data_IF_920661863421
#
_entry.id   IF_920661863421
#
_cell.length_a   1.000
_cell.length_b   1.000
_cell.length_c   1.000
_cell.angle_alpha   90.00
_cell.angle_beta   90.00
_cell.angle_gamma   90.00
#
_symmetry.space_group_name_H-M   'P 1'
#
loop_
_entity.id
_entity.type
_entity.pdbx_description
1 polymer ?
#
# COMPACT_ATOMS: atom_id res chain seq x y z
N UNK A 1 -9.65 15.00 -32.92
CA UNK A 1 -8.47 14.50 -31.76
C UNK A 1 -8.21 15.37 -30.58
N UNK A 2 -8.55 16.72 -30.81
CA UNK A 2 -8.84 18.00 -29.75
C UNK A 2 -10.10 17.79 -28.46
N UNK A 3 -10.14 17.08 -28.69
CA UNK A 3 -11.39 16.69 -27.18
C UNK A 3 -11.19 15.86 -26.37
N UNK A 4 -10.32 15.08 -26.42
CA UNK A 4 -9.89 14.58 -25.56
C UNK A 4 -8.69 14.97 -24.55
N UNK A 5 -8.10 15.93 -25.00
CA UNK A 5 -6.82 16.39 -24.47
C UNK A 5 -7.65 17.98 -23.81
N UNK A 6 -8.72 17.79 -23.79
CA UNK A 6 -9.76 19.15 -22.70
C UNK A 6 -9.62 18.31 -21.72
N UNK A 7 -8.97 18.54 -20.50
CA UNK A 7 -9.37 18.31 -19.18
C UNK A 7 -10.35 18.28 -18.78
N UNK A 8 -11.13 17.73 -17.29
CA UNK A 8 -12.07 18.42 -17.21
C UNK A 8 -12.39 19.51 -16.72
N UNK A 9 -13.34 20.54 -17.66
CA UNK A 9 -13.61 21.73 -17.47
C UNK A 9 -14.11 22.43 -15.72
N UNK A 10 -14.66 21.41 -15.14
CA UNK A 10 -14.54 21.97 -13.85
C UNK A 10 -13.47 21.36 -13.18
N UNK A 11 -13.29 22.09 -11.87
CA UNK A 11 -12.43 21.37 -11.02
C UNK A 11 -13.06 19.89 -10.14
N UNK A 12 -12.60 18.87 -10.40
CA UNK A 12 -13.57 17.71 -9.74
C UNK A 12 -13.34 17.88 -8.29
N UNK A 13 -14.17 18.48 -7.25
CA UNK A 13 -14.07 18.63 -6.32
C UNK A 13 -14.73 17.39 -5.62
N UNK A 14 -14.26 17.40 -4.77
CA UNK A 14 -14.50 16.06 -4.19
C UNK A 14 -15.34 16.61 -2.61
N UNK A 15 -16.03 16.18 -3.51
CA UNK A 15 -17.68 17.53 -2.51
C UNK A 15 -17.44 17.12 -1.31
N UNK A 16 -17.02 16.20 -0.42
CA UNK A 16 -17.32 15.59 1.02
C UNK A 16 -15.81 15.65 1.45
N UNK A 17 -14.90 16.24 0.94
CA UNK A 17 -13.08 16.57 1.27
C UNK A 17 -13.38 17.90 1.69
N UNK A 18 -12.85 18.29 2.93
CA UNK A 18 -12.80 19.41 3.55
C UNK A 18 -11.50 20.34 3.35
N UNK A 19 -12.07 21.23 2.29
CA UNK A 19 -10.35 22.30 2.18
C UNK A 19 -10.07 22.96 2.86
N UNK A 20 -9.88 22.54 4.27
CA UNK A 20 -9.17 23.22 5.00
C UNK A 20 -7.36 23.35 4.44
N UNK A 21 -7.09 24.87 4.76
CA UNK A 21 -5.88 24.92 3.95
C UNK A 21 -4.62 24.87 4.66
N UNK A 22 -4.34 23.76 3.77
CA UNK A 22 -3.02 22.72 4.49
C UNK A 22 -3.41 21.91 4.43
N UNK A 23 -4.48 21.02 4.38
CA UNK A 23 -4.69 19.71 4.42
C UNK A 23 -4.50 18.70 2.79
N UNK A 24 -3.03 17.85 2.72
CA UNK A 24 -3.05 17.40 1.28
C UNK A 24 -4.09 16.15 1.57
N UNK A 25 -4.68 16.20 -0.01
CA UNK A 25 -5.70 14.62 -0.21
C UNK A 25 -4.83 13.16 -0.15
N UNK A 26 -3.60 12.80 -0.16
CA UNK A 26 -2.86 12.24 0.26
C UNK A 26 -1.14 12.21 1.04
N UNK A 27 -1.03 12.69 2.05
CA UNK A 27 -0.23 12.75 3.00
C UNK A 27 1.59 12.42 2.50
N UNK A 28 2.18 13.41 2.45
CA UNK A 28 3.69 12.45 1.18
C UNK A 28 4.11 11.52 2.31
N UNK A 29 4.02 11.87 3.77
CA UNK A 29 4.62 10.48 4.52
C UNK A 29 4.35 9.63 4.43
N UNK A 30 3.08 9.35 4.17
CA UNK A 30 2.22 7.57 3.38
C UNK A 30 2.42 7.30 2.36
N UNK A 31 2.35 8.17 1.26
CA UNK A 31 2.84 8.09 -0.35
C UNK A 31 4.12 7.70 -0.11
N UNK A 32 5.02 8.03 0.51
CA UNK A 32 6.53 7.92 0.24
C UNK A 32 6.99 6.40 1.54
N UNK A 33 6.48 6.06 2.27
CA UNK A 33 6.08 4.78 2.99
C UNK A 33 5.59 4.04 1.72
N UNK A 34 4.95 4.00 1.23
CA UNK A 34 4.34 2.94 0.89
C UNK A 34 5.13 2.90 -0.45
N UNK A 35 5.38 3.74 -1.36
CA UNK A 35 6.27 3.50 -2.51
C UNK A 35 7.70 2.97 -2.20
N UNK A 36 8.46 3.12 -1.00
CA UNK A 36 9.88 2.22 -0.60
C UNK A 36 9.62 1.63 -0.29
N UNK A 37 8.22 0.72 0.17
CA UNK A 37 7.80 -0.35 1.00
C UNK A 37 7.35 -1.50 -0.20
N UNK A 38 6.81 -1.18 -1.65
CA UNK A 38 6.71 -1.72 -2.92
C UNK A 38 7.86 -1.94 -3.24
N UNK A 39 8.93 -1.04 -3.53
CA UNK A 39 10.02 -1.21 -3.73
C UNK A 39 11.01 -1.94 -3.70
N UNK A 40 11.14 -1.84 -1.91
CA UNK A 40 11.94 -2.54 -1.50
C UNK A 40 11.34 -4.68 -1.74
N UNK A 41 9.93 -4.88 -1.70
CA UNK A 41 9.63 -6.11 -1.79
C UNK A 41 10.38 -6.73 -3.09
N UNK A 42 9.95 -6.10 -4.47
CA UNK A 42 10.70 -6.37 -5.34
C UNK A 42 12.20 -6.53 -5.40
N UNK A 43 12.96 -5.47 -4.65
CA UNK A 43 14.67 -6.14 -4.99
C UNK A 43 14.67 -7.12 -4.04
N UNK A 44 14.02 -7.06 -2.87
CA UNK A 44 14.08 -8.78 -1.96
C UNK A 44 13.64 -9.94 -3.12
N UNK A 45 13.38 -10.03 -3.83
CA UNK A 45 12.66 -10.80 -4.53
C UNK A 45 13.78 -11.13 -5.51
N UNK A 46 14.28 -9.91 -5.97
CA UNK A 46 15.25 -10.47 -6.96
C UNK A 46 16.32 -10.29 -6.75
N UNK A 47 16.86 -10.04 -5.76
CA UNK A 47 18.15 -10.21 -4.75
C UNK A 47 18.36 -11.53 -4.24
N UNK A 48 17.18 -11.96 -3.95
CA UNK A 48 17.42 -13.44 -3.39
C UNK A 48 17.16 -14.18 -4.77
N UNK A 49 16.38 -14.61 -5.42
CA UNK A 49 16.80 -14.80 -6.90
C UNK A 49 17.87 -15.14 -7.60
N UNK A 50 18.92 -13.84 -7.19
CA UNK A 50 20.27 -13.97 -8.02
C UNK A 50 21.24 -14.61 -6.75
N UNK A 51 21.06 -14.67 -6.05
CA UNK A 51 22.09 -15.25 -4.48
C UNK A 51 22.55 -16.69 -5.18
N UNK A 52 21.58 -17.34 -6.10
CA UNK A 52 21.85 -18.58 -6.28
C UNK A 52 20.90 -20.05 -4.76
N UNK A 53 20.12 -19.15 -3.91
CA UNK A 53 19.90 -20.56 -2.98
C UNK A 53 18.72 -21.00 -3.71
N UNK A 54 17.68 -20.24 -4.08
CA UNK A 54 16.09 -20.41 -4.65
C UNK A 54 15.98 -19.95 -5.91
N UNK A 55 15.27 -20.86 -7.06
CA UNK A 55 14.98 -20.60 -7.93
C UNK A 55 13.50 -19.85 -8.47
N UNK A 56 12.68 -19.56 -7.23
CA UNK A 56 11.70 -18.62 -6.99
C UNK A 56 11.45 -18.39 -5.48
N UNK A 57 11.65 -16.88 -4.92
CA UNK A 57 10.48 -16.65 -3.46
C UNK A 57 9.15 -15.98 -3.96
N UNK A 58 8.30 -16.94 -3.79
CA UNK A 58 6.94 -17.32 -3.80
C UNK A 58 6.19 -16.51 -2.50
N UNK A 59 6.84 -16.53 -1.78
CA UNK A 59 6.44 -16.07 0.20
C UNK A 59 6.58 -14.75 -0.08
N UNK A 60 4.88 -14.33 0.61
CA UNK A 60 4.63 -13.03 0.48
C UNK A 60 2.35 -13.25 1.10
N UNK A 61 2.18 -12.73 2.07
CA UNK A 61 0.98 -12.49 1.88
C UNK A 61 0.29 -11.29 1.13
N UNK A 62 1.45 -10.49 0.98
CA UNK A 62 0.59 -9.33 -0.31
C UNK A 62 1.47 -9.50 -1.20
N UNK A 63 0.79 -10.32 -2.15
CA UNK A 63 1.73 -10.57 -3.78
C UNK A 63 1.37 -9.25 -4.77
N UNK A 64 1.65 -8.99 -5.93
CA UNK A 64 1.47 -7.87 -6.47
C UNK A 64 -0.09 -7.60 -7.07
N UNK A 65 -1.11 -8.74 -7.13
CA UNK A 65 -2.43 -8.80 -7.35
C UNK A 65 -2.71 -7.69 -6.46
N UNK A 66 -2.75 -8.31 -4.87
CA UNK A 66 -3.80 -8.23 -3.69
C UNK A 66 -3.15 -6.54 -3.27
N UNK A 67 -1.92 -5.73 -3.69
CA UNK A 67 -1.55 -4.56 -3.59
C UNK A 67 -2.39 -3.56 -4.43
N UNK A 68 -2.58 -4.10 -5.88
CA UNK A 68 -2.93 -3.55 -7.01
C UNK A 68 -4.67 -3.12 -7.24
N UNK A 69 -4.90 -4.50 -6.70
CA UNK A 69 -6.71 -4.84 -6.10
C UNK A 69 -7.22 -3.57 -4.97
N UNK A 70 -6.47 -3.75 -3.67
CA UNK A 70 -6.47 -2.95 -2.75
C UNK A 70 -6.46 -1.43 -3.25
N UNK A 71 -5.59 -0.92 -4.48
CA UNK A 71 -5.55 0.05 -4.91
C UNK A 71 -6.46 0.91 -5.77
N UNK A 72 -6.67 -0.46 -6.43
CA UNK A 72 -7.87 -0.27 -7.74
C UNK A 72 -9.34 0.46 -6.41
N UNK A 73 -9.43 -0.62 -5.78
CA UNK A 73 -10.85 -0.67 -4.49
C UNK A 73 -10.82 0.65 -3.89
N UNK A 74 -9.92 0.92 -3.18
CA UNK A 74 -9.62 2.44 -2.64
C UNK A 74 -9.73 3.86 -3.45
N UNK A 75 -9.71 3.93 -5.15
CA UNK A 75 -9.97 4.34 -5.85
C UNK A 75 -11.51 4.63 -6.34
N UNK A 76 -11.69 2.94 -6.02
CA UNK A 76 -13.34 2.87 -6.81
C UNK A 76 -14.35 3.39 -5.68
N UNK A 77 -14.07 2.98 -4.48
CA UNK A 77 -14.84 3.21 -3.06
C UNK A 77 -14.64 4.44 -2.94
N UNK A 78 -13.40 5.37 -3.48
CA UNK A 78 -13.54 6.99 -3.64
C UNK A 78 -14.24 7.21 -4.39
N UNK A 79 -14.97 7.10 -5.51
CA UNK A 79 -15.33 7.31 -6.61
C UNK A 79 -17.08 7.25 -6.40
N UNK A 80 -17.09 6.05 -5.87
CA UNK A 80 -18.72 5.91 -5.86
C UNK A 80 -19.57 6.67 -4.81
N UNK A 81 -19.66 6.94 -3.44
CA UNK A 81 -19.92 7.49 -2.26
C UNK A 81 -19.40 9.12 -3.05
N UNK A 82 -20.80 9.69 -2.57
CA UNK A 82 -20.84 10.69 -1.92
C UNK A 82 -20.87 11.84 -1.35
N UNK A 83 -20.44 10.61 0.00
CA UNK A 83 -19.79 11.19 0.85
C UNK A 83 -18.79 10.34 1.95
N UNK A 84 -18.46 11.09 2.79
CA UNK A 84 -16.98 10.26 3.37
C UNK A 84 -17.46 8.93 3.89
N UNK A 85 -17.84 8.31 3.81
CA UNK A 85 -18.27 6.57 4.19
C UNK A 85 -17.49 6.40 5.30
N UNK A 86 -15.72 6.60 5.04
CA UNK A 86 -15.06 6.54 6.12
C UNK A 86 -15.09 7.17 7.91
N UNK A 87 -14.82 8.22 7.74
CA UNK A 87 -15.21 9.31 8.36
C UNK A 87 -16.67 9.67 9.43
N UNK A 88 -17.72 9.26 8.25
CA UNK A 88 -18.95 9.25 8.55
C UNK A 88 -19.56 7.86 9.61
N UNK A 89 -18.59 6.79 9.63
CA UNK A 89 -18.56 5.97 10.38
C UNK A 89 -17.77 5.93 11.52
N UNK A 90 -16.31 6.86 11.75
CA UNK A 90 -15.62 6.72 12.64
C UNK A 90 -16.35 7.91 13.49
N UNK A 91 -17.11 8.83 13.47
CA UNK A 91 -17.81 9.79 13.80
C UNK A 91 -18.79 9.05 15.05
N UNK A 92 -18.88 7.47 14.65
CA UNK A 92 -19.71 7.41 16.01
C UNK A 92 -18.49 7.18 17.27
N UNK A 93 -17.29 6.61 17.27
CA UNK A 93 -16.25 6.79 18.35
C UNK A 93 -15.43 8.02 18.43
N UNK A 94 -15.61 8.84 19.02
CA UNK A 94 -14.51 10.36 18.56
C UNK A 94 -13.28 9.93 19.17
N UNK A 95 -13.02 9.19 19.79
CA UNK A 95 -11.55 8.53 20.30
C UNK A 95 -10.54 7.97 19.04
N UNK A 96 -11.73 7.41 18.33
CA UNK A 96 -10.80 6.88 17.00
C UNK A 96 -10.46 7.84 16.08
N UNK A 97 -11.54 9.16 15.79
CA UNK A 97 -11.72 9.60 14.60
C UNK A 97 -10.60 10.76 14.90
N UNK A 98 -10.21 11.20 16.42
CA UNK A 98 -8.91 12.35 16.68
C UNK A 98 -7.87 10.86 16.32
N UNK A 99 -7.82 9.82 16.68
CA UNK A 99 -6.31 9.52 16.18
C UNK A 99 -6.13 9.48 14.72
N UNK A 100 -6.87 8.88 13.77
CA UNK A 100 -7.16 9.31 12.31
C UNK A 100 -6.50 10.22 11.76
N UNK A 101 -7.30 11.32 12.40
CA UNK A 101 -7.14 12.82 11.83
C UNK A 101 -5.62 13.14 12.11
N UNK A 102 -5.16 12.72 13.52
CA UNK A 102 -3.95 12.84 14.21
C UNK A 102 -2.92 12.64 13.03
N UNK A 103 -3.45 11.34 12.62
CA UNK A 103 -1.75 10.35 11.99
C UNK A 103 -2.37 10.33 10.20
N UNK A 104 -3.22 11.98 9.89
CA UNK A 104 -3.59 12.01 8.38
C UNK A 104 -4.53 11.46 7.75
N UNK A 105 -4.93 10.36 8.32
CA UNK A 105 -6.00 9.31 7.16
C UNK A 105 -7.11 9.93 7.58
N UNK A 106 -7.39 10.60 6.40
CA UNK A 106 -8.80 11.67 6.32
C UNK A 106 -9.49 10.80 5.56
N UNK A 107 -8.98 10.08 4.11
CA UNK A 107 -9.71 8.97 3.04
C UNK A 107 -9.32 8.20 3.25
N UNK A 108 -10.61 6.94 2.76
CA UNK A 108 -10.83 5.77 2.13
C UNK A 108 -9.58 5.41 1.65
N UNK A 109 -9.22 5.81 0.43
CA UNK A 109 -7.76 5.53 -0.15
C UNK A 109 -6.41 6.01 0.53
N UNK A 110 -6.63 7.33 1.15
CA UNK A 110 -4.90 7.39 2.29
C UNK A 110 -4.88 5.79 3.15
N UNK A 111 -5.82 5.16 3.92
CA UNK A 111 -6.14 4.35 4.58
C UNK A 111 -5.82 2.87 3.53
N UNK A 112 -6.48 2.80 2.63
CA UNK A 112 -5.73 1.92 1.43
C UNK A 112 -4.84 2.05 0.97
N UNK A 113 -3.68 3.19 1.06
CA UNK A 113 -2.38 3.54 0.99
C UNK A 113 -1.51 2.94 2.03
N UNK A 114 -1.99 3.66 3.36
CA UNK A 114 -1.28 2.59 4.48
C UNK A 114 -1.50 1.24 4.47
N UNK A 115 -2.81 0.20 4.61
CA UNK A 115 -2.52 -0.87 4.72
C UNK A 115 -1.65 -1.50 3.53
N UNK A 116 -1.46 -0.90 2.15
CA UNK A 116 -0.36 -1.69 0.68
C UNK A 116 0.75 -1.28 1.82
N UNK A 117 1.22 -0.24 1.76
CA UNK A 117 1.99 0.36 2.76
C UNK A 117 2.69 -0.76 3.80
N UNK A 118 2.00 -0.88 4.92
CA UNK A 118 2.28 -1.79 5.67
C UNK A 118 2.41 -3.22 5.13
N UNK A 119 1.02 -3.59 5.04
CA UNK A 119 1.20 -5.67 3.96
C UNK A 119 2.78 -5.27 3.53
N UNK A 120 3.12 -4.43 2.27
CA UNK A 120 4.45 -4.43 1.83
C UNK A 120 5.76 -4.68 2.30
N UNK A 121 6.04 -3.70 3.69
CA UNK A 121 6.85 -4.15 5.08
C UNK A 121 6.99 -5.54 5.12
N UNK A 122 5.37 -5.49 5.64
CA UNK A 122 5.68 -7.00 5.91
C UNK A 122 6.47 -8.26 5.04
N UNK A 123 5.57 -8.12 3.95
CA UNK A 123 6.40 -8.49 3.16
C UNK A 123 8.00 -8.92 2.61
N UNK A 124 8.21 -7.86 3.17
CA UNK A 124 10.06 -7.62 2.89
C UNK A 124 10.00 -8.66 3.95
N UNK A 125 10.18 -8.54 4.84
CA UNK A 125 10.70 -9.03 6.37
C UNK A 125 9.85 -10.66 6.37
N UNK A 126 9.13 -11.26 5.60
CA UNK A 126 8.84 -12.73 5.23
C UNK A 126 10.24 -12.96 4.42
N UNK A 127 9.93 -12.00 3.21
CA UNK A 127 10.94 -12.73 2.21
C UNK A 127 12.32 -12.74 2.72
N UNK A 128 13.46 -12.08 3.48
CA UNK A 128 14.11 -12.01 3.88
C UNK A 128 14.52 -13.36 4.57
N UNK A 129 13.50 -13.42 5.51
CA UNK A 129 14.09 -14.43 6.69
C UNK A 129 13.49 -16.16 5.55
N UNK A 130 12.88 -15.46 5.04
CA UNK A 130 12.85 -16.94 3.81
C UNK A 130 13.93 -17.06 3.33
N UNK A 131 14.75 -16.56 2.79
CA UNK A 131 15.65 -16.39 1.95
C UNK A 131 17.04 -16.60 2.75
N UNK A 132 17.01 -16.04 3.60
CA UNK A 132 18.14 -15.90 5.04
C UNK A 132 18.10 -17.60 5.78
N UNK A 133 16.95 -18.38 5.96
CA UNK A 133 16.56 -19.56 6.22
C UNK A 133 17.07 -20.59 5.07
N UNK A 134 16.92 -20.42 3.99
CA UNK A 134 17.34 -21.09 3.02
C UNK A 134 18.70 -21.09 2.41
N UNK A 135 19.29 -19.90 2.65
CA UNK A 135 20.82 -19.71 2.27
C UNK A 135 21.37 -20.66 2.97
N UNK A 136 21.51 -20.51 4.75
CA UNK A 136 22.04 -21.19 5.72
C UNK A 136 21.80 -22.80 5.62
N UNK A 137 20.79 -23.44 4.91
CA UNK A 137 20.36 -24.80 5.34
C UNK A 137 21.34 -25.02 3.58
N UNK A 138 21.26 -24.43 2.90
CA UNK A 138 22.76 -25.03 1.51
C UNK A 138 23.70 -24.52 2.29
N UNK A 139 24.34 -23.88 2.90
CA UNK A 139 25.83 -23.44 3.24
C UNK A 139 26.06 -24.74 3.88
N UNK A 140 24.79 -25.36 4.61
CA UNK A 140 25.12 -26.00 6.10
C UNK A 140 25.29 -27.69 5.19
N UNK A 141 25.24 -27.87 3.83
CA UNK A 141 24.99 -29.01 3.51
C UNK A 141 24.04 -30.41 3.53
N UNK A 142 23.17 -29.14 3.94
CA UNK A 142 21.57 -30.29 4.22
C UNK A 142 21.09 -30.07 2.73
N UNK A 143 20.71 -31.17 1.88
CA UNK A 143 19.32 -30.96 1.19
C UNK A 143 18.71 -30.46 1.32
N UNK A 144 17.86 -29.36 1.31
CA UNK A 144 16.47 -29.15 1.59
C UNK A 144 15.46 -30.13 0.86
N UNK A 145 14.50 -31.11 1.32
CA UNK A 145 13.55 -31.59 1.07
C UNK A 145 12.79 -30.95 0.26
N UNK A 146 12.39 -30.98 -0.89
CA UNK A 146 11.95 -30.08 -1.66
C UNK A 146 9.99 -30.81 -1.84
#
# INVERSE_FOLDING_TARGET
MLGLMMGPVGAVAITWWPYATGDSFVPWFWGFFTLFGMIMASFTRAKAESVGGMESCTVGIAERQEKLILQIAGILLLALPTTNIWMDTLSVVPFLENIFIALQITNILTLCIVIVGVLSHITVVQRLLYAHKVIIATEQGATPDV
#
